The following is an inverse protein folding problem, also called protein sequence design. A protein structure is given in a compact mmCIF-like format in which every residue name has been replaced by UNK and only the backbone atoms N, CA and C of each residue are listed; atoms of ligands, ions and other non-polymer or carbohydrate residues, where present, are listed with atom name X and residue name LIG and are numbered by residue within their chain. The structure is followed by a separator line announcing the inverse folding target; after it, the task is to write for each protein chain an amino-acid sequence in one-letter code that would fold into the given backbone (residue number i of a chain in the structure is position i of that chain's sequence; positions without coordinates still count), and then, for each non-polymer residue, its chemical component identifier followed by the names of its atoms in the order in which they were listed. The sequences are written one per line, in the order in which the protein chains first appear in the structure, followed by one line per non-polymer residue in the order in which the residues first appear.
data_IF_986420287955
#
_entry.id   IF_986420287955
#
_cell.length_a   1.000
_cell.length_b   1.000
_cell.length_c   1.000
_cell.angle_alpha   90.00
_cell.angle_beta   90.00
_cell.angle_gamma   90.00
#
_symmetry.space_group_name_H-M   'P 1'
#
loop_
_entity.id
_entity.type
_entity.pdbx_description
1 polymer ?
#
# COMPACT_ATOMS: atom_id res chain seq x y z
N UNK A 1 -16.82 -21.27 21.61
CA UNK A 1 -17.25 -19.42 21.30
C UNK A 1 -16.10 -18.52 21.28
N UNK A 2 -16.28 -18.56 19.84
CA UNK A 2 -15.41 -18.24 18.74
C UNK A 2 -15.68 -16.72 18.92
N UNK A 3 -14.62 -15.69 19.41
CA UNK A 3 -14.46 -14.36 19.77
C UNK A 3 -14.33 -13.38 18.40
N UNK A 4 -15.30 -13.35 17.97
CA UNK A 4 -15.94 -12.01 17.21
C UNK A 4 -15.02 -10.77 17.35
N UNK A 5 -14.00 -10.91 16.79
CA UNK A 5 -13.17 -9.80 16.68
C UNK A 5 -14.02 -8.68 15.71
N UNK A 6 -15.10 -7.85 15.94
CA UNK A 6 -15.48 -6.96 15.27
C UNK A 6 -14.26 -5.80 14.96
N UNK A 7 -14.96 -5.74 13.18
CA UNK A 7 -13.90 -4.56 12.84
C UNK A 7 -14.43 -3.10 13.08
N UNK A 8 -13.66 -2.07 13.14
CA UNK A 8 -13.84 -0.95 13.70
C UNK A 8 -14.99 0.05 13.10
N UNK A 9 -14.99 -1.13 12.32
CA UNK A 9 -16.57 -0.43 10.86
C UNK A 9 -17.85 -0.42 11.54
N UNK A 10 -17.61 -1.82 11.96
CA UNK A 10 -19.27 -2.40 12.57
C UNK A 10 -19.29 -1.74 14.04
N UNK A 11 -18.22 -1.17 14.78
CA UNK A 11 -18.44 -0.95 16.04
C UNK A 11 -18.91 0.50 15.54
N UNK A 12 -18.05 0.86 14.87
CA UNK A 12 -18.89 2.76 14.49
C UNK A 12 -20.15 2.96 14.17
N UNK A 13 -20.79 1.57 13.40
CA UNK A 13 -22.41 1.18 12.72
C UNK A 13 -23.08 1.30 13.56
N UNK A 14 -22.86 0.71 15.12
CA UNK A 14 -24.03 0.56 16.13
C UNK A 14 -23.46 1.53 17.09
N UNK A 15 -22.73 1.94 17.26
CA UNK A 15 -22.56 3.53 18.12
C UNK A 15 -23.40 4.44 17.27
N UNK A 16 -23.46 4.55 15.78
CA UNK A 16 -24.41 5.14 15.15
C UNK A 16 -25.90 5.12 15.44
N UNK A 17 -26.07 3.75 15.24
CA UNK A 17 -27.49 3.14 15.79
C UNK A 17 -28.11 3.20 17.28
N UNK A 18 -27.36 3.53 17.90
CA UNK A 18 -27.42 3.87 19.55
C UNK A 18 -27.94 5.05 19.85
N UNK A 19 -26.95 6.07 18.66
CA UNK A 19 -27.05 7.36 18.82
C UNK A 19 -28.54 8.02 18.11
N UNK A 20 -29.39 7.25 16.84
CA UNK A 20 -30.33 7.28 16.51
C UNK A 20 -31.43 6.69 16.94
N UNK A 21 -31.45 5.80 18.48
CA UNK A 21 -32.55 5.04 19.15
C UNK A 21 -32.84 3.82 17.98
N UNK A 22 -32.00 3.26 17.36
CA UNK A 22 -32.32 2.13 16.10
C UNK A 22 -31.78 0.96 16.68
N UNK A 23 -31.23 1.35 17.64
CA UNK A 23 -29.90 -0.35 18.26
C UNK A 23 -30.88 -1.53 19.10
N UNK A 24 -31.02 -2.15 18.39
CA UNK A 24 -31.74 -3.77 19.52
C UNK A 24 -30.73 -4.21 20.33
N UNK A 25 -31.55 -5.15 21.32
CA UNK A 25 -30.65 -5.66 22.12
C UNK A 25 -29.90 -6.68 22.40
N UNK A 26 -29.67 -7.40 21.38
CA UNK A 26 -28.86 -8.37 20.53
C UNK A 26 -27.07 -7.38 20.39
N UNK A 27 -27.72 -6.35 19.51
CA UNK A 27 -26.74 -5.57 19.02
C UNK A 27 -25.97 -4.14 20.49
N UNK A 28 -26.84 -3.92 21.23
CA UNK A 28 -26.75 -3.48 22.36
C UNK A 28 -25.49 -4.29 23.05
N UNK A 29 -25.60 -5.63 23.31
CA UNK A 29 -24.92 -6.50 23.80
C UNK A 29 -23.73 -6.64 23.44
N UNK A 30 -23.51 -6.57 22.20
CA UNK A 30 -22.44 -6.48 21.68
C UNK A 30 -21.45 -5.00 21.64
N UNK A 31 -22.30 -4.10 21.98
CA UNK A 31 -21.25 -2.76 21.84
C UNK A 31 -20.89 -2.79 23.43
N UNK A 32 -21.80 -3.23 24.30
CA UNK A 32 -21.48 -3.03 25.95
C UNK A 32 -20.24 -3.67 26.32
N UNK A 33 -20.03 -5.64 25.28
CA UNK A 33 -19.16 -6.40 25.50
C UNK A 33 -17.66 -5.54 25.23
N UNK A 34 -17.35 -4.87 23.47
CA UNK A 34 -16.68 -4.24 22.92
C UNK A 34 -16.46 -3.11 23.70
N UNK A 35 -16.62 -1.95 24.83
CA UNK A 35 -16.73 -1.43 25.74
C UNK A 35 -16.11 -1.64 27.01
N UNK A 36 -16.36 -2.77 28.14
CA UNK A 36 -15.43 -3.52 28.84
C UNK A 36 -14.32 -4.58 28.24
N UNK A 37 -13.58 -4.68 27.10
CA UNK A 37 -12.64 -5.36 26.70
C UNK A 37 -11.45 -3.96 26.76
N UNK A 38 -11.38 -3.17 26.71
CA UNK A 38 -10.16 -2.24 27.07
C UNK A 38 -10.91 -0.72 27.67
N UNK A 39 -9.84 -0.02 27.90
CA UNK A 39 -10.08 1.28 28.78
C UNK A 39 -10.14 2.85 27.69
N UNK A 40 -9.15 1.96 26.14
CA UNK A 40 -9.30 2.76 25.16
C UNK A 40 -10.65 2.20 24.40
N UNK A 41 -11.26 1.48 24.27
CA UNK A 41 -12.52 1.58 23.70
C UNK A 41 -13.68 2.08 24.22
N UNK A 42 -13.96 3.02 25.58
CA UNK A 42 -14.78 3.20 26.15
C UNK A 42 -14.10 4.68 25.99
N UNK A 43 -13.04 4.93 26.39
CA UNK A 43 -12.45 6.66 25.70
C UNK A 43 -12.67 6.87 24.37
N UNK A 44 -12.72 5.98 23.42
CA UNK A 44 -13.13 6.46 21.97
C UNK A 44 -14.06 6.20 21.79
N UNK A 45 -15.46 5.40 22.34
CA UNK A 45 -16.74 5.18 22.58
C UNK A 45 -17.03 6.51 23.13
N UNK A 46 -16.75 7.06 24.44
CA UNK A 46 -17.29 8.78 24.79
C UNK A 46 -16.61 9.66 23.86
N UNK A 47 -15.70 9.87 22.62
CA UNK A 47 -15.12 10.79 21.88
C UNK A 47 -16.33 10.89 20.64
N UNK A 48 -16.79 9.61 20.48
CA UNK A 48 -17.68 9.69 19.36
C UNK A 48 -19.26 9.79 19.83
N UNK A 49 -19.34 10.03 21.26
CA UNK A 49 -20.62 10.08 21.56
C UNK A 49 -20.54 11.86 21.63
N UNK A 50 -19.25 12.23 22.12
CA UNK A 50 -19.60 13.71 21.82
C UNK A 50 -19.76 14.70 20.68
N UNK A 51 -20.58 15.22 20.99
CA UNK A 51 -21.22 15.93 19.50
C UNK A 51 -20.22 16.78 19.44
N UNK A 52 -19.62 17.27 19.81
CA UNK A 52 -18.77 18.75 19.27
C UNK A 52 -17.13 18.08 19.06
N UNK A 53 -17.01 17.09 19.31
CA UNK A 53 -15.86 16.87 19.25
C UNK A 53 -15.97 15.90 17.07
N UNK A 54 -17.28 15.85 16.89
CA UNK A 54 -17.44 14.85 15.63
C UNK A 54 -17.77 16.08 14.67
N UNK A 55 -18.22 17.23 15.38
CA UNK A 55 -18.54 18.31 14.30
C UNK A 55 -17.14 19.07 14.28
N UNK A 56 -16.31 19.09 15.09
CA UNK A 56 -14.98 19.68 14.97
C UNK A 56 -14.14 18.69 14.46
N UNK A 57 -14.07 17.63 13.89
CA UNK A 57 -13.27 16.45 13.27
C UNK A 57 -14.14 16.82 11.59
N UNK A 58 -15.30 16.76 11.43
CA UNK A 58 -15.88 16.74 10.29
C UNK A 58 -15.08 18.21 9.57
N UNK A 59 -15.05 19.02 10.36
CA UNK A 59 -15.03 20.45 10.24
C UNK A 59 -13.45 20.92 9.21
N UNK A 60 -12.56 19.79 9.96
CA UNK A 60 -11.33 19.46 9.43
C UNK A 60 -10.95 18.69 8.42
N UNK A 61 -12.08 17.71 7.95
CA UNK A 61 -11.63 16.72 7.33
C UNK A 61 -12.60 17.80 5.47
N UNK A 62 -13.31 18.71 5.93
CA UNK A 62 -14.14 18.74 5.12
C UNK A 62 -13.53 20.44 4.15
N UNK A 63 -13.14 21.46 4.87
CA UNK A 63 -12.82 22.27 4.45
C UNK A 63 -13.83 23.56 3.67
N UNK A 64 -15.58 22.31 4.17
CA UNK A 64 -16.54 23.55 3.53
C UNK A 64 -17.24 24.51 4.68
N UNK A 65 -17.45 25.48 4.49
CA UNK A 65 -17.80 26.93 5.49
C UNK A 65 -19.71 26.24 4.81
N UNK A 66 -20.41 25.22 6.07
CA UNK A 66 -21.66 25.56 5.89
C UNK A 66 -22.31 26.65 6.49
N UNK A 67 -22.01 27.94 6.82
CA UNK A 67 -23.07 28.89 7.42
C UNK A 67 -23.62 29.55 6.14
N UNK A 68 -23.15 30.19 5.10
CA UNK A 68 -23.98 30.98 4.46
C UNK A 68 -25.65 30.17 3.82
N UNK A 69 -25.38 28.51 3.32
CA UNK A 69 -26.69 27.93 3.01
C UNK A 69 -27.70 28.24 3.46
N UNK A 70 -27.79 28.03 4.95
CA UNK A 70 -28.58 28.08 5.80
C UNK A 70 -29.51 29.35 5.88
N UNK A 71 -29.06 30.14 5.58
CA UNK A 71 -29.41 31.56 6.34
C UNK A 71 -30.50 32.18 5.03
N UNK A 72 -29.99 31.65 3.66
CA UNK A 72 -30.55 31.97 2.62
C UNK A 72 -31.97 31.03 2.49
N UNK A 73 -31.89 29.49 2.76
CA UNK A 73 -33.15 29.30 3.14
C UNK A 73 -34.19 29.52 4.19
N UNK A 74 -33.94 30.46 5.38
CA UNK A 74 -34.92 30.46 6.24
C UNK A 74 -35.29 32.13 5.85
N UNK A 75 -35.11 32.67 4.53
CA UNK A 75 -35.67 33.98 4.41
C UNK A 75 -36.71 33.69 3.31
N UNK A 76 -36.19 32.75 2.50
CA UNK A 76 -37.64 31.93 1.43
C UNK A 76 -38.89 31.53 2.08
N UNK A 77 -38.75 31.41 3.30
CA UNK A 77 -39.63 30.52 3.68
C UNK A 77 -41.22 31.71 4.67
N UNK A 78 -40.46 33.12 4.98
CA UNK A 78 -41.31 33.81 5.67
C UNK A 78 -42.59 34.39 4.36
N UNK A 79 -42.51 34.50 3.32
CA UNK A 79 -43.16 34.98 2.15
C UNK A 79 -44.51 34.41 2.29
N UNK A 80 -44.65 33.11 2.65
CA UNK A 80 -45.64 32.69 1.92
C UNK A 80 -47.28 32.53 2.88
N UNK A 81 -47.48 33.56 3.75
CA UNK A 81 -48.61 33.99 4.31
C UNK A 81 -49.50 35.26 4.22
N UNK A 82 -50.10 34.64 2.94
CA UNK A 82 -51.53 35.91 2.64
C UNK A 82 -51.92 35.29 1.29
N UNK A 83 -52.70 34.68 0.99
CA UNK A 83 -54.08 34.67 0.05
C UNK A 83 -54.52 33.40 0.45
N UNK A 84 -55.63 32.56 0.99
CA UNK A 84 -56.78 32.36 1.41
C UNK A 84 -57.61 32.88 0.81
N UNK A 85 -58.45 32.49 -0.48
CA UNK A 85 -59.37 32.26 -0.41
C UNK A 85 -60.51 32.85 -1.94
N UNK A 86 -59.64 31.89 -3.21
CA UNK A 86 -59.91 31.59 -4.10
C UNK A 86 -59.10 30.08 -4.88
N UNK A 87 -59.98 29.21 -4.57
CA UNK A 87 -59.26 27.96 -5.66
C UNK A 87 -59.54 26.95 -4.95
N UNK A 88 -61.38 26.60 -4.78
CA UNK A 88 -62.06 25.44 -4.00
C UNK A 88 -62.32 24.85 -6.05
N UNK A 89 -62.27 25.31 -7.12
CA UNK A 89 -62.51 24.27 -8.30
C UNK A 89 -60.99 24.14 -9.00
N UNK A 90 -60.01 24.33 -8.68
CA UNK A 90 -58.53 23.85 -9.30
C UNK A 90 -57.90 22.34 -8.46
N UNK A 91 -58.70 21.97 -7.26
CA UNK A 91 -58.13 21.02 -6.72
C UNK A 91 -57.61 19.76 -7.43
N UNK A 92 -58.71 19.61 -7.95
CA UNK A 92 -58.84 17.90 -8.68
C UNK A 92 -58.26 17.92 -9.95
N UNK A 93 -57.66 18.80 -10.96
CA UNK A 93 -56.52 18.67 -11.87
C UNK A 93 -55.39 19.01 -11.16
N UNK A 94 -54.67 19.78 -10.14
CA UNK A 94 -53.83 19.74 -9.61
C UNK A 94 -53.02 18.33 -8.79
N UNK A 95 -54.21 17.58 -8.21
CA UNK A 95 -53.63 16.64 -7.77
C UNK A 95 -53.26 15.34 -8.77
N UNK A 96 -53.88 15.13 -10.16
CA UNK A 96 -53.62 14.73 -10.92
C UNK A 96 -51.86 14.78 -11.69
N UNK A 97 -52.05 16.08 -12.13
CA UNK A 97 -51.24 16.62 -12.58
C UNK A 97 -49.73 16.10 -11.76
N UNK A 98 -49.64 16.37 -10.30
CA UNK A 98 -48.76 15.86 -9.35
C UNK A 98 -48.89 14.79 -9.10
N UNK A 99 -49.67 13.53 -9.28
CA UNK A 99 -49.59 12.49 -9.51
C UNK A 99 -48.44 12.05 -10.78
N UNK A 100 -49.04 12.68 -11.68
CA UNK A 100 -48.55 12.30 -13.34
C UNK A 100 -46.63 12.63 -13.10
N UNK A 101 -46.73 13.85 -12.47
CA UNK A 101 -45.25 14.28 -11.87
C UNK A 101 -44.47 13.56 -11.12
N UNK A 102 -45.20 12.99 -10.10
CA UNK A 102 -44.22 12.03 -9.15
C UNK A 102 -44.48 10.96 -9.73
N UNK A 103 -45.56 10.18 -10.42
CA UNK A 103 -44.96 9.08 -11.65
C UNK A 103 -43.68 8.94 -12.23
N UNK A 104 -43.46 10.37 -13.23
CA UNK A 104 -42.60 10.44 -14.14
C UNK A 104 -41.20 10.60 -13.56
N UNK A 105 -41.05 11.28 -12.45
CA UNK A 105 -40.23 11.10 -11.30
C UNK A 105 -39.84 10.11 -10.77
N UNK A 106 -40.62 9.33 -10.67
CA UNK A 106 -40.56 7.54 -10.18
C UNK A 106 -39.80 7.17 -11.13
N UNK A 107 -40.85 7.04 -12.55
CA UNK A 107 -40.68 6.76 -13.64
C UNK A 107 -38.59 6.78 -13.91
N UNK A 108 -38.55 8.44 -13.81
CA UNK A 108 -37.21 8.70 -14.48
C UNK A 108 -36.28 8.46 -13.29
N UNK A 109 -36.28 8.15 -12.00
CA UNK A 109 -35.66 7.92 -10.94
C UNK A 109 -35.10 6.45 -11.24
N UNK A 110 -36.19 5.62 -11.59
CA UNK A 110 -36.49 4.08 -11.57
C UNK A 110 -35.48 3.76 -12.90
N UNK A 111 -35.61 4.65 -14.07
CA UNK A 111 -35.28 4.42 -15.34
C UNK A 111 -33.50 4.60 -14.86
N UNK A 112 -33.57 5.60 -14.71
CA UNK A 112 -31.48 5.92 -14.71
C UNK A 112 -30.78 5.25 -13.41
N UNK A 113 -31.99 4.49 -12.38
CA UNK A 113 -31.08 3.09 -11.46
C UNK A 113 -31.51 1.94 -12.37
N UNK A 114 -31.91 1.82 -14.01
CA UNK A 114 -32.05 0.53 -14.35
C UNK A 114 -30.64 1.02 -15.60
N UNK A 115 -30.24 2.19 -15.44
CA UNK A 115 -29.25 2.40 -16.09
C UNK A 115 -27.87 2.32 -15.75
N UNK A 116 -27.64 2.25 -14.12
CA UNK A 116 -26.43 1.89 -13.83
C UNK A 116 -25.76 0.77 -14.51
N UNK A 117 -25.13 0.81 -15.22
CA UNK A 117 -24.41 0.09 -16.19
C UNK A 117 -23.60 -0.58 -14.73
N UNK A 118 -23.80 -2.22 -14.80
CA UNK A 118 -22.87 -2.50 -13.78
C UNK A 118 -21.38 -2.31 -13.81
N UNK A 119 -21.11 -1.78 -12.46
CA UNK A 119 -19.34 -0.92 -12.38
C UNK A 119 -18.69 -1.70 -13.51
N UNK A 120 -17.90 -1.38 -14.62
CA UNK A 120 -17.35 -1.91 -15.89
C UNK A 120 -16.23 -2.20 -14.73
N UNK A 121 -15.60 -3.71 -14.56
CA UNK A 121 -14.81 -3.83 -14.08
C UNK A 121 -13.69 -3.60 -14.85
N UNK A 122 -12.73 -2.54 -14.43
CA UNK A 122 -11.88 -2.09 -15.43
C UNK A 122 -10.91 -2.97 -14.83
N UNK A 123 -9.77 -3.63 -15.78
CA UNK A 123 -9.44 -4.34 -16.02
C UNK A 123 -7.99 -4.01 -15.03
N UNK A 124 -7.40 -4.66 -13.61
CA UNK A 124 -6.27 -4.78 -12.83
C UNK A 124 -5.20 -5.16 -13.28
N UNK A 125 -4.14 -3.61 -13.90
CA UNK A 125 -3.28 -3.82 -14.80
C UNK A 125 -2.01 -4.58 -13.57
N UNK A 126 -1.28 -4.96 -14.49
CA UNK A 126 0.10 -5.07 -13.53
C UNK A 126 0.96 -3.68 -13.30
N UNK A 127 1.75 -3.88 -12.65
CA UNK A 127 2.38 -2.98 -11.67
C UNK A 127 3.58 -2.38 -12.90
N UNK A 128 4.03 -1.21 -13.06
CA UNK A 128 4.98 -0.38 -13.95
C UNK A 128 6.09 0.29 -13.41
N UNK A 129 6.67 1.28 -14.20
CA UNK A 129 7.98 1.77 -13.39
C UNK A 129 7.31 2.94 -13.00
N UNK A 130 7.22 2.92 -11.64
CA UNK A 130 6.69 4.22 -10.64
C UNK A 130 7.11 4.73 -9.49
N UNK A 131 8.24 5.44 -9.11
CA UNK A 131 8.87 5.94 -8.40
C UNK A 131 8.84 7.67 -7.79
N UNK A 132 8.65 7.76 -6.12
CA UNK A 132 9.01 9.47 -6.14
C UNK A 132 10.63 9.42 -5.24
N UNK A 133 11.25 10.20 -5.48
CA UNK A 133 12.35 10.52 -5.33
C UNK A 133 12.37 11.42 -3.97
N UNK A 134 12.84 11.76 -3.09
CA UNK A 134 12.82 12.77 -1.85
C UNK A 134 14.00 13.04 -1.94
N UNK A 135 14.15 14.16 -2.35
CA UNK A 135 15.72 15.14 -1.90
C UNK A 135 15.62 15.44 -0.96
N UNK A 136 17.52 15.55 -0.32
CA UNK A 136 17.49 15.88 0.91
C UNK A 136 17.41 17.81 1.29
N UNK A 137 16.65 18.35 0.16
CA UNK A 137 16.34 19.58 0.10
C UNK A 137 14.87 19.58 0.66
N UNK A 138 14.35 18.15 0.66
CA UNK A 138 12.46 18.25 1.17
C UNK A 138 12.17 18.00 -0.04
N UNK A 139 12.64 18.65 -1.65
CA UNK A 139 11.58 18.07 -2.75
C UNK A 139 11.63 17.15 -2.70
N UNK A 140 9.98 16.81 -3.25
CA UNK A 140 9.48 15.52 -3.98
C UNK A 140 9.34 15.96 -5.56
N UNK A 141 10.01 14.54 -5.80
CA UNK A 141 10.16 14.34 -7.83
C UNK A 141 9.52 13.29 -7.83
N UNK A 142 8.44 12.98 -8.52
CA UNK A 142 7.80 11.75 -9.60
C UNK A 142 8.57 11.58 -10.89
N UNK A 143 8.74 10.03 -10.70
CA UNK A 143 9.94 10.14 -11.74
C UNK A 143 9.01 9.01 -13.03
N UNK A 144 8.07 8.96 -12.86
CA UNK A 144 7.30 8.56 -13.97
C UNK A 144 6.64 9.69 -14.62
N UNK A 145 6.98 10.94 -14.27
CA UNK A 145 6.69 12.16 -15.23
C UNK A 145 7.59 12.84 -15.65
N UNK A 146 8.86 12.82 -14.74
CA UNK A 146 10.36 13.25 -15.27
C UNK A 146 10.89 13.15 -16.27
N UNK A 147 11.08 14.47 -17.04
CA UNK A 147 11.28 14.24 -18.25
C UNK A 147 13.02 14.81 -18.36
N UNK A 148 13.32 15.79 -17.60
CA UNK A 148 14.44 16.64 -17.40
C UNK A 148 15.94 15.83 -16.20
N UNK A 149 17.05 16.23 -16.02
CA UNK A 149 17.87 15.84 -15.85
C UNK A 149 17.92 17.03 -14.44
N UNK A 150 18.01 16.23 -13.21
CA UNK A 150 17.87 17.45 -11.89
C UNK A 150 19.48 17.13 -11.16
N UNK A 151 19.74 18.57 -10.99
CA UNK A 151 21.48 18.93 -10.24
C UNK A 151 20.76 18.92 -8.92
N UNK A 152 21.84 18.10 -8.36
CA UNK A 152 21.84 18.53 -6.60
C UNK A 152 23.68 18.49 -6.27
N UNK A 153 23.78 19.60 -6.27
CA UNK A 153 25.16 19.83 -6.17
C UNK A 153 26.29 19.79 -7.51
N UNK A 154 27.05 18.92 -7.32
CA UNK A 154 28.28 18.70 -7.93
C UNK A 154 27.82 17.04 -8.68
N UNK A 155 26.46 16.71 -8.35
CA UNK A 155 25.81 15.45 -8.97
C UNK A 155 24.42 15.65 -10.04
N UNK A 156 24.97 15.36 -10.96
CA UNK A 156 24.17 14.76 -11.63
C UNK A 156 23.03 13.44 -11.88
N UNK A 157 21.89 13.85 -11.54
CA UNK A 157 20.85 12.77 -11.45
C UNK A 157 19.79 12.61 -12.78
N UNK A 158 19.97 11.74 -13.52
CA UNK A 158 19.15 11.33 -14.85
C UNK A 158 18.32 10.36 -15.16
N UNK A 159 17.37 10.48 -15.38
CA UNK A 159 16.51 9.18 -15.91
C UNK A 159 17.04 9.04 -17.61
N UNK A 160 17.64 7.79 -17.17
CA UNK A 160 18.65 7.07 -18.56
C UNK A 160 17.39 6.12 -19.43
N UNK A 161 16.25 5.62 -18.86
CA UNK A 161 15.18 5.18 -19.56
C UNK A 161 13.97 5.03 -18.43
N UNK A 162 12.95 4.36 -18.44
CA UNK A 162 11.42 4.60 -18.38
C UNK A 162 11.52 4.52 -17.07
N UNK A 163 12.29 3.21 -16.65
CA UNK A 163 12.53 2.35 -15.37
C UNK A 163 14.01 2.68 -14.62
N UNK A 164 14.63 3.54 -15.15
CA UNK A 164 15.97 3.74 -14.50
C UNK A 164 16.56 5.09 -14.09
N UNK A 165 16.95 5.41 -13.21
CA UNK A 165 17.60 6.65 -12.41
C UNK A 165 19.38 6.41 -12.17
N UNK A 166 20.09 7.18 -12.90
CA UNK A 166 21.86 7.55 -12.66
C UNK A 166 21.60 8.31 -12.06
N UNK A 167 22.97 8.17 -10.88
CA UNK A 167 23.92 8.88 -10.08
C UNK A 167 25.22 9.04 -10.89
N UNK A 168 25.60 10.60 -11.46
CA UNK A 168 26.83 10.40 -12.20
C UNK A 168 27.28 11.68 -11.62
N UNK A 169 28.34 11.50 -10.87
CA UNK A 169 29.48 12.57 -10.21
C UNK A 169 30.18 12.98 -11.00
N UNK A 170 30.50 14.16 -11.26
CA UNK A 170 31.74 14.49 -11.71
C UNK A 170 32.68 14.94 -10.96
N UNK A 171 33.69 13.65 -11.51
CA UNK A 171 35.02 13.74 -10.51
C UNK A 171 36.20 15.12 -10.33
N UNK A 172 35.58 16.05 -9.58
CA UNK A 172 36.39 16.85 -9.11
C UNK A 172 36.60 16.26 -7.14
N UNK A 173 37.43 15.35 -6.81
CA UNK A 173 37.60 15.60 -5.49
C UNK A 173 38.07 17.11 -4.54
N UNK A 174 37.16 17.47 -4.80
CA UNK A 174 37.19 18.53 -3.46
C UNK A 174 37.15 18.33 -2.38
N UNK A 175 38.33 18.03 -1.42
CA UNK A 175 38.10 17.42 0.00
C UNK A 175 36.40 18.44 0.63
N UNK A 176 36.06 18.91 -0.09
CA UNK A 176 34.90 19.70 1.33
C UNK A 176 34.11 18.84 2.46
N UNK A 177 34.15 19.31 3.49
CA UNK A 177 33.77 18.67 5.15
C UNK A 177 32.23 19.11 4.98
N UNK A 178 31.69 18.40 4.15
CA UNK A 178 29.81 19.04 3.93
C UNK A 178 29.35 17.89 4.73
N UNK A 179 28.41 18.48 5.30
CA UNK A 179 27.23 17.54 5.69
C UNK A 179 26.81 16.70 4.58
N UNK A 180 26.20 15.40 5.08
CA UNK A 180 26.31 14.52 3.76
C UNK A 180 24.80 13.89 3.37
N UNK A 181 24.36 15.07 2.06
CA UNK A 181 23.13 14.84 1.65
C UNK A 181 22.77 13.41 1.13
N UNK A 182 21.31 13.23 1.96
CA UNK A 182 20.47 11.76 1.58
C UNK A 182 19.62 12.27 0.49
N UNK A 183 18.77 11.28 -0.16
CA UNK A 183 18.04 10.82 -0.81
C UNK A 183 17.29 9.97 -0.38
N UNK A 184 15.76 9.75 -0.96
CA UNK A 184 15.55 8.57 -0.56
C UNK A 184 14.43 8.51 -1.88
N UNK A 185 14.51 7.35 -2.44
CA UNK A 185 13.89 6.90 -2.95
C UNK A 185 12.42 6.03 -2.54
N UNK A 186 11.11 5.78 -2.74
CA UNK A 186 9.91 5.36 -2.25
C UNK A 186 9.20 4.59 -3.51
N UNK A 187 9.13 3.25 -3.39
CA UNK A 187 8.23 2.68 -4.62
C UNK A 187 6.80 2.27 -4.52
N UNK A 188 5.92 2.93 -4.70
CA UNK A 188 4.63 2.53 -4.46
C UNK A 188 4.24 1.29 -4.38
N UNK A 189 3.28 0.98 -4.15
CA UNK A 189 2.37 -0.52 -4.46
C UNK A 189 2.21 -0.07 -6.34
N UNK A 190 2.17 -1.79 -6.57
CA UNK A 190 1.92 -1.47 -8.00
C UNK A 190 3.21 -0.65 -8.42
N UNK A 191 4.68 -0.84 -8.19
CA UNK A 191 5.75 0.18 -8.49
C UNK A 191 6.97 -0.63 -9.19
N UNK A 192 7.91 -0.60 -9.82
CA UNK A 192 9.17 -1.15 -9.44
C UNK A 192 10.25 0.17 -10.33
N UNK A 193 11.38 -0.08 -10.01
CA UNK A 193 12.41 1.24 -10.18
C UNK A 193 13.45 0.45 -10.21
N UNK A 194 14.74 1.38 -11.13
CA UNK A 194 16.25 0.63 -11.16
C UNK A 194 16.93 2.07 -10.61
N UNK A 195 17.98 1.82 -9.48
CA UNK A 195 19.06 2.64 -9.40
C UNK A 195 20.26 2.19 -9.69
N UNK A 196 21.16 3.58 -10.54
CA UNK A 196 22.62 3.35 -10.17
C UNK A 196 22.98 4.34 -9.46
N UNK A 197 23.98 3.83 -8.27
CA UNK A 197 24.00 4.53 -7.45
C UNK A 197 25.63 5.20 -7.85
N UNK A 198 25.65 6.54 -6.86
CA UNK A 198 27.26 7.16 -6.98
C UNK A 198 28.48 6.62 -7.70
N UNK A 199 28.56 5.30 -6.77
CA UNK A 199 30.09 4.31 -7.07
C UNK A 199 29.73 3.83 -7.75
N UNK A 200 28.56 3.26 -8.65
CA UNK A 200 28.10 1.89 -9.46
C UNK A 200 27.57 1.20 -9.72
N UNK A 201 27.01 0.85 -8.40
CA UNK A 201 26.16 -0.06 -7.77
C UNK A 201 25.26 0.38 -8.37
N UNK A 202 23.95 -0.78 -8.67
CA UNK A 202 22.84 -1.33 -9.20
C UNK A 202 21.96 -1.48 -8.62
N UNK A 203 20.56 -1.24 -8.15
CA UNK A 203 19.68 -1.62 -7.51
C UNK A 203 18.66 -1.44 -7.87
N UNK A 204 18.08 -3.03 -7.86
CA UNK A 204 16.55 -2.93 -8.30
C UNK A 204 15.31 -3.16 -7.34
N UNK A 205 14.46 -2.20 -7.22
CA UNK A 205 13.45 -2.08 -6.24
C UNK A 205 12.31 -2.43 -6.58
N UNK A 206 11.65 -3.11 -5.60
CA UNK A 206 10.42 -3.63 -5.76
C UNK A 206 9.38 -3.13 -5.03
N UNK A 207 7.96 -3.86 -5.31
CA UNK A 207 7.11 -2.95 -4.88
C UNK A 207 7.47 -2.17 -3.87
N UNK A 208 6.16 -1.52 -2.87
CA UNK A 208 6.15 -1.25 -1.61
C UNK A 208 7.51 -1.16 -0.77
N UNK A 209 8.52 -0.42 -1.79
CA UNK A 209 10.20 -0.54 -0.93
C UNK A 209 10.84 0.83 -0.81
N UNK A 210 11.62 0.88 -0.17
CA UNK A 210 12.11 2.74 -0.22
C UNK A 210 13.81 2.33 0.77
N UNK A 211 14.21 2.82 0.05
CA UNK A 211 15.62 3.23 -0.46
C UNK A 211 16.41 4.33 -0.04
N UNK A 212 16.87 4.38 1.45
CA UNK A 212 17.73 5.83 1.37
C UNK A 212 19.28 5.47 1.54
N UNK A 213 19.67 6.63 0.90
CA UNK A 213 21.27 6.55 0.18
C UNK A 213 21.62 8.09 0.48
N UNK A 214 22.95 8.14 0.47
CA UNK A 214 23.82 9.28 0.36
C UNK A 214 23.86 9.83 -1.40
N UNK A 215 24.18 11.23 -1.20
CA UNK A 215 24.16 11.68 -3.09
C UNK A 215 25.20 11.37 -3.34
N UNK A 216 26.38 10.74 -2.74
CA UNK A 216 27.81 10.48 -2.94
C UNK A 216 28.61 9.63 -1.73
N UNK A 217 28.78 8.90 -1.79
CA UNK A 217 29.43 8.15 -0.59
C UNK A 217 30.73 8.61 -0.03
N UNK A 218 30.43 9.27 1.18
CA UNK A 218 31.94 9.58 1.65
C UNK A 218 32.55 8.93 3.09
N UNK A 219 33.89 9.00 3.42
CA UNK A 219 34.15 8.41 4.65
C UNK A 219 34.76 6.66 4.86
N UNK A 220 34.19 5.69 5.32
CA UNK A 220 34.94 5.03 5.59
C UNK A 220 34.01 3.26 5.15
N UNK A 221 32.63 3.92 4.48
CA UNK A 221 32.04 2.91 3.96
C UNK A 221 30.85 3.59 3.30
N UNK A 222 30.09 2.78 2.00
CA UNK A 222 29.38 2.73 1.29
C UNK A 222 27.37 2.36 2.21
N UNK A 223 27.20 3.30 3.07
CA UNK A 223 25.66 2.72 3.67
C UNK A 223 24.45 3.28 2.85
N UNK A 224 23.64 2.58 3.02
CA UNK A 224 22.36 1.92 2.84
C UNK A 224 21.26 2.13 3.41
N UNK A 225 19.89 2.00 3.43
CA UNK A 225 19.17 1.63 4.77
C UNK A 225 18.03 1.50 3.46
N UNK A 226 17.46 0.20 3.82
CA UNK A 226 16.12 -0.70 3.01
C UNK A 226 15.21 -0.59 3.47
N UNK A 227 13.98 -0.61 3.32
CA UNK A 227 12.61 -1.48 3.49
C UNK A 227 12.09 -1.66 2.65
N UNK A 228 11.54 -2.82 2.91
CA UNK A 228 10.91 -3.89 1.48
C UNK A 228 12.05 -4.79 0.91
N UNK A 229 11.96 -4.84 -0.47
CA UNK A 229 12.32 -5.49 -1.30
C UNK A 229 13.85 -4.86 -2.28
N UNK A 230 14.91 -5.33 -2.58
CA UNK A 230 15.65 -4.77 -3.22
C UNK A 230 16.92 -6.01 -3.79
N UNK A 231 16.92 -5.97 -4.89
CA UNK A 231 18.07 -7.17 -5.11
C UNK A 231 19.23 -5.67 -6.19
N UNK A 232 20.55 -6.33 -5.30
CA UNK A 232 21.75 -5.10 -5.16
C UNK A 232 22.97 -6.24 -5.94
N UNK A 233 23.93 -5.47 -7.00
CA UNK A 233 24.68 -5.85 -7.76
C UNK A 233 25.82 -4.90 -7.36
N UNK A 234 26.69 -4.96 -6.32
CA UNK A 234 27.07 -3.96 -5.48
C UNK A 234 28.56 -3.86 -6.72
N UNK A 235 29.16 -2.95 -7.06
CA UNK A 235 30.32 -2.21 -7.71
C UNK A 235 31.62 -2.67 -6.50
N UNK A 236 32.27 -3.75 -6.93
CA UNK A 236 33.40 -4.15 -6.43
C UNK A 236 34.43 -3.09 -5.81
N UNK A 237 34.83 -3.08 -4.78
CA UNK A 237 35.36 -2.14 -4.15
C UNK A 237 36.06 -2.82 -2.56
N UNK A 238 37.18 -3.28 -2.46
CA UNK A 238 37.55 -4.00 -1.25
C UNK A 238 38.05 -2.99 -0.30
N UNK A 239 38.34 -1.86 -0.21
CA UNK A 239 38.45 -1.18 0.29
C UNK A 239 37.19 0.12 1.29
N UNK A 240 36.63 -0.26 0.37
CA UNK A 240 35.48 0.61 0.59
C UNK A 240 34.05 -0.41 1.04
N UNK A 241 33.83 -1.49 2.04
CA UNK A 241 32.60 -1.78 1.82
C UNK A 241 31.76 -1.09 1.82
N UNK A 242 30.65 -1.99 1.39
CA UNK A 242 29.25 -1.93 1.27
C UNK A 242 28.08 -2.46 2.19
N UNK A 243 27.29 -1.74 2.96
CA UNK A 243 26.17 -1.98 3.79
C UNK A 243 25.03 -2.06 3.52
N UNK A 244 24.08 -2.32 3.84
CA UNK A 244 22.45 -2.61 3.90
C UNK A 244 21.74 -2.69 4.80
N UNK A 245 21.38 -1.62 5.77
CA UNK A 245 20.70 -1.78 6.86
C UNK A 245 19.33 -2.06 6.51
N UNK A 246 18.24 -3.22 7.11
CA UNK A 246 17.34 -3.50 7.15
C UNK A 246 16.78 -3.97 8.53
N UNK A 247 15.70 -2.92 8.59
CA UNK A 247 15.34 -3.58 10.53
C UNK A 247 16.11 -3.88 11.23
N UNK A 248 16.36 -5.17 12.12
CA UNK A 248 17.36 -5.04 13.06
C UNK A 248 18.56 -5.70 12.50
N UNK A 249 18.92 -6.05 10.77
CA UNK A 249 20.13 -6.48 10.28
C UNK A 249 20.89 -5.69 9.21
N UNK A 250 21.93 -5.71 9.55
CA UNK A 250 23.39 -5.49 8.96
C UNK A 250 23.88 -6.78 7.94
N UNK A 251 23.78 -5.86 6.47
CA UNK A 251 24.66 -6.53 5.83
C UNK A 251 26.27 -5.94 5.00
N UNK A 252 26.74 -6.54 5.01
CA UNK A 252 28.35 -5.81 4.29
C UNK A 252 28.44 -6.73 3.38
N UNK A 253 29.34 -6.48 2.15
CA UNK A 253 29.68 -6.94 1.31
C UNK A 253 30.92 -6.01 0.55
N UNK A 254 31.35 -6.72 -0.21
CA UNK A 254 32.90 -5.81 -1.16
C UNK A 254 32.69 -5.59 -2.71
N UNK A 255 31.77 -6.53 -3.37
CA UNK A 255 31.23 -6.55 -4.64
C UNK A 255 30.70 -7.49 -5.25
N UNK A 256 29.50 -7.80 -4.61
CA UNK A 256 28.29 -8.80 -4.37
C UNK A 256 26.84 -8.42 -5.42
N UNK A 257 26.46 -10.15 -5.55
CA UNK A 257 25.32 -9.61 -6.47
C UNK A 257 24.35 -10.87 -4.98
N UNK A 258 23.01 -9.85 -4.30
CA UNK A 258 22.45 -10.41 -3.48
C UNK A 258 21.24 -9.67 -3.59
N UNK A 259 20.07 -10.49 -3.39
CA UNK A 259 18.61 -10.36 -3.28
C UNK A 259 18.62 -9.82 -1.19
N UNK A 260 17.67 -8.45 -0.76
CA UNK A 260 17.38 -8.60 0.17
C UNK A 260 15.54 -8.18 0.63
N UNK A 261 14.98 -8.93 1.09
CA UNK A 261 13.38 -9.03 1.42
C UNK A 261 13.11 -8.61 2.86
N UNK A 262 12.90 -7.81 3.68
CA UNK A 262 12.24 -7.58 4.68
C UNK A 262 10.81 -6.03 4.96
N UNK A 263 10.09 -6.66 4.45
CA UNK A 263 8.60 -6.00 4.72
C UNK A 263 8.17 -5.70 5.91
N UNK A 264 7.53 -4.70 6.39
CA UNK A 264 7.09 -4.43 7.59
C UNK A 264 6.42 -5.17 8.23
N UNK A 265 4.93 -5.87 7.32
CA UNK A 265 4.04 -6.54 7.38
C UNK A 265 4.45 -8.41 7.43
N UNK A 266 5.54 -8.77 7.41
CA UNK A 266 6.56 -9.91 7.47
C UNK A 266 7.28 -9.97 8.27
N UNK A 267 7.10 -11.70 9.40
CA UNK A 267 7.94 -11.46 10.45
C UNK A 267 9.40 -11.54 9.84
N UNK A 268 10.11 -12.12 9.02
CA UNK A 268 11.27 -12.50 9.00
C UNK A 268 11.42 -11.67 7.62
N UNK A 269 13.33 -11.39 8.10
CA UNK A 269 14.21 -10.40 6.96
C UNK A 269 14.86 -11.60 6.13
N UNK A 270 14.74 -11.91 4.66
CA UNK A 270 15.63 -12.86 4.01
C UNK A 270 16.76 -12.54 2.83
N UNK A 271 17.84 -13.08 3.11
CA UNK A 271 19.47 -12.41 2.72
C UNK A 271 19.66 -13.30 1.95
N UNK A 272 19.75 -13.35 0.47
CA UNK A 272 19.88 -14.47 -0.37
C UNK A 272 21.11 -13.99 -1.16
N UNK A 273 22.19 -14.63 -1.08
CA UNK A 273 23.33 -14.76 -1.82
C UNK A 273 23.17 -15.52 -3.52
N UNK A 274 23.32 -14.35 -4.49
CA UNK A 274 23.40 -14.69 -5.74
C UNK A 274 25.05 -15.24 -6.24
N UNK A 275 26.13 -13.86 -5.82
CA UNK A 275 27.66 -14.10 -6.27
C UNK A 275 27.87 -13.65 -5.64
N UNK A 276 29.36 -13.85 -5.17
CA UNK A 276 30.55 -13.31 -4.50
C UNK A 276 30.06 -13.75 -2.79
N UNK A 277 30.18 -12.92 -1.57
CA UNK A 277 30.32 -12.92 -0.52
C UNK A 277 29.67 -12.13 0.35
N UNK A 278 28.79 -12.64 0.95
CA UNK A 278 27.56 -11.59 1.90
C UNK A 278 28.49 -11.94 3.62
N UNK A 279 28.01 -10.82 4.15
CA UNK A 279 28.51 -11.28 6.06
C UNK A 279 27.13 -10.69 6.25
N UNK A 280 26.17 -11.31 6.95
CA UNK A 280 24.88 -10.92 7.64
C UNK A 280 25.51 -10.73 9.11
N UNK A 281 24.48 -10.14 9.81
CA UNK A 281 24.59 -9.30 11.15
C UNK A 281 23.61 -8.87 12.01
N UNK A 282 23.03 -9.20 12.77
CA UNK A 282 22.09 -8.97 13.60
C UNK A 282 22.42 -8.93 15.59
N UNK A 283 22.16 -7.73 15.83
CA UNK A 283 22.45 -7.79 17.40
C UNK A 283 23.63 -8.07 17.71
N UNK A 284 23.78 -9.52 18.15
CA UNK A 284 25.22 -10.53 18.88
C UNK A 284 25.56 -11.39 17.97
N UNK A 285 24.74 -11.98 16.44
CA UNK A 285 25.06 -12.83 16.04
C UNK A 285 25.59 -12.71 14.40
N UNK A 286 25.98 -13.26 13.97
CA UNK A 286 26.12 -12.78 12.57
C UNK A 286 26.52 -14.16 11.85
N UNK A 287 26.26 -14.13 10.44
CA UNK A 287 26.99 -15.20 9.84
C UNK A 287 27.51 -14.78 8.16
N UNK A 288 28.30 -15.93 7.90
CA UNK A 288 28.55 -15.67 5.97
C UNK A 288 28.00 -16.38 5.19
N UNK A 289 27.04 -15.60 4.24
CA UNK A 289 26.74 -16.85 3.29
C UNK A 289 27.44 -16.96 2.16
N UNK A 290 27.52 -18.13 1.46
CA UNK A 290 27.81 -18.35 0.31
C UNK A 290 26.87 -18.70 -0.83
N UNK A 291 26.97 -18.40 -2.61
CA UNK A 291 26.46 -18.79 -3.51
C UNK A 291 25.11 -19.93 -3.08
N UNK A 292 24.48 -19.43 -3.42
CA UNK A 292 22.62 -20.07 -3.06
C UNK A 292 22.06 -20.46 -1.65
N UNK A 293 22.68 -19.81 -0.91
CA UNK A 293 22.45 -19.51 0.49
C UNK A 293 21.56 -18.41 0.72
N UNK A 294 20.97 -18.57 1.51
CA UNK A 294 19.93 -17.87 2.08
C UNK A 294 19.52 -17.46 3.86
N UNK A 295 20.20 -16.38 4.67
CA UNK A 295 19.84 -16.11 5.56
C UNK A 295 18.32 -15.43 6.10
N UNK A 296 17.93 -16.53 6.63
CA UNK A 296 16.61 -16.22 7.37
C UNK A 296 16.33 -15.42 8.94
N UNK A 297 16.31 -14.05 9.31
CA UNK A 297 16.19 -13.22 10.10
C UNK A 297 14.74 -13.30 10.67
N UNK A 298 14.12 -13.91 11.85
CA UNK A 298 13.32 -13.86 12.52
C UNK A 298 12.98 -12.78 13.27
N UNK A 299 12.14 -11.17 12.69
CA UNK A 299 12.31 -10.16 13.50
C UNK A 299 11.81 -10.26 15.20
N UNK A 300 10.87 -11.54 15.79
CA UNK A 300 10.58 -10.99 16.78
C UNK A 300 11.18 -12.06 17.90
N UNK A 301 11.90 -13.00 17.53
CA UNK A 301 13.14 -13.86 18.37
C UNK A 301 14.19 -13.23 18.15
N UNK A 302 14.64 -12.85 17.02
CA UNK A 302 16.00 -12.37 16.55
C UNK A 302 16.62 -13.69 16.33
N UNK A 303 16.45 -14.61 15.93
CA UNK A 303 16.72 -16.04 15.60
C UNK A 303 17.18 -16.14 14.08
N UNK A 304 18.56 -16.52 13.89
CA UNK A 304 19.12 -16.35 12.39
C UNK A 304 19.15 -18.08 12.31
N UNK A 305 18.38 -18.14 10.59
CA UNK A 305 18.71 -19.61 10.15
C UNK A 305 19.58 -19.52 8.97
N UNK A 306 20.28 -20.28 8.64
CA UNK A 306 20.82 -20.44 7.49
C UNK A 306 20.42 -21.46 6.00
N UNK A 307 20.18 -21.27 5.15
CA UNK A 307 19.60 -22.24 4.34
C UNK A 307 20.01 -22.48 2.94
N UNK A 308 20.03 -23.41 1.81
CA UNK A 308 20.22 -23.63 0.87
C UNK A 308 18.66 -23.32 0.26
N UNK A 309 18.82 -22.47 -1.13
CA UNK A 309 18.00 -22.20 -1.94
C UNK A 309 18.22 -22.11 -3.06
N UNK A 310 17.51 -22.17 -3.96
CA UNK A 310 17.11 -22.13 -5.18
C UNK A 310 17.07 -19.99 -5.83
N UNK A 311 17.90 -20.19 -5.93
CA UNK A 311 18.06 -18.61 -6.14
C UNK A 311 17.20 -18.22 -7.30
N UNK A 312 17.52 -18.29 -8.25
CA UNK A 312 16.37 -18.13 -9.92
C UNK A 312 14.50 -18.14 -9.64
N UNK A 313 14.30 -18.89 -8.29
CA UNK A 313 13.15 -18.51 -8.05
C UNK A 313 12.63 -17.29 -6.79
N UNK A 314 14.04 -17.06 -5.86
CA UNK A 314 14.29 -15.56 -5.66
C UNK A 314 14.00 -14.44 -6.41
N UNK A 315 14.86 -14.44 -7.05
CA UNK A 315 14.87 -13.40 -8.04
C UNK A 315 14.02 -13.20 -9.41
N UNK A 316 13.25 -14.42 -9.35
CA UNK A 316 12.24 -14.38 -10.43
C UNK A 316 11.21 -13.41 -10.44
N UNK A 317 11.12 -12.65 -9.65
CA UNK A 317 10.31 -10.99 -9.85
C UNK A 317 11.10 -9.95 -10.61
N UNK A 318 12.86 -10.08 -10.28
CA UNK A 318 13.36 -9.35 -11.34
C UNK A 318 13.92 -9.87 -12.82
N UNK A 319 12.83 -10.93 -12.97
CA UNK A 319 12.84 -11.38 -14.38
C UNK A 319 11.74 -11.70 -15.12
N UNK A 320 10.70 -11.23 -14.39
CA UNK A 320 9.47 -11.22 -14.78
C UNK A 320 8.40 -12.01 -14.55
N UNK A 321 8.62 -12.50 -14.07
CA UNK A 321 8.06 -13.82 -13.49
C UNK A 321 7.60 -14.30 -12.00
N UNK A 322 6.41 -14.57 -11.61
CA UNK A 322 6.01 -15.20 -10.08
C UNK A 322 6.72 -16.22 -10.19
N UNK A 323 7.10 -16.90 -9.17
CA UNK A 323 7.50 -18.45 -8.87
C UNK A 323 6.55 -18.68 -7.80
N UNK A 324 5.35 -19.06 -8.03
CA UNK A 324 4.84 -19.92 -7.02
C UNK A 324 5.40 -21.11 -5.85
N UNK A 325 6.04 -22.14 -6.26
CA UNK A 325 6.40 -22.92 -5.61
C UNK A 325 6.96 -23.26 -4.56
N UNK A 326 6.44 -23.71 -3.45
CA UNK A 326 6.34 -23.98 -1.99
C UNK A 326 5.71 -22.83 -1.50
N UNK A 327 5.08 -21.82 -1.90
CA UNK A 327 4.67 -20.70 -1.15
C UNK A 327 3.07 -21.13 -0.80
N UNK A 328 2.79 -20.60 0.41
CA UNK A 328 1.31 -20.38 0.67
C UNK A 328 0.44 -19.42 0.09
N UNK A 329 -0.45 -19.61 0.44
CA UNK A 329 -2.02 -18.24 -0.40
C UNK A 329 -1.70 -17.44 -0.15
N UNK A 330 -1.30 -17.03 1.71
CA UNK A 330 -1.11 -16.04 1.62
C UNK A 330 0.29 -15.22 1.41
N UNK A 331 1.07 -16.20 1.29
CA UNK A 331 2.69 -15.64 0.42
C UNK A 331 2.25 -15.14 -0.77
N UNK A 332 1.65 -15.82 -1.42
CA UNK A 332 1.49 -15.58 -2.93
C UNK A 332 0.36 -14.27 -2.91
N UNK A 333 -0.50 -14.15 -2.19
CA UNK A 333 -1.35 -13.23 -2.43
C UNK A 333 -0.57 -11.49 -1.92
N UNK A 334 0.21 -11.54 -1.00
CA UNK A 334 0.70 -10.98 -0.56
C UNK A 334 1.82 -9.91 -1.08
N UNK A 335 2.16 -10.70 -2.26
CA UNK A 335 3.22 -10.47 -3.22
C UNK A 335 2.58 -10.06 -4.38
N UNK A 336 1.19 -10.36 -5.07
CA UNK A 336 0.17 -10.39 -5.82
C UNK A 336 -0.68 -8.46 -5.43
N UNK A 337 -1.18 -8.64 -4.31
CA UNK A 337 -1.08 -7.19 -3.63
C UNK A 337 -0.27 -6.38 -3.71
N UNK A 338 1.19 -6.32 -3.51
CA UNK A 338 2.12 -5.41 -3.76
C UNK A 338 2.17 -5.07 -5.18
N UNK A 339 2.23 -5.95 -5.82
CA UNK A 339 2.33 -5.65 -7.39
C UNK A 339 1.05 -4.94 -8.24
N UNK A 340 -0.15 -5.84 -7.83
CA UNK A 340 -1.08 -5.05 -8.38
C UNK A 340 -2.37 -3.95 -7.72
N UNK A 341 -1.46 -3.58 -6.64
CA UNK A 341 -2.02 -2.71 -5.55
C UNK A 341 -3.19 -2.92 -5.11
N UNK A 342 -3.90 -4.20 -4.88
CA UNK A 342 -5.21 -4.72 -4.26
C UNK A 342 -5.04 -5.40 -2.89
N UNK A 343 -6.55 -4.91 -2.32
CA UNK A 343 -6.38 -5.38 -0.86
C UNK A 343 -7.04 -6.79 -0.98
N UNK A 344 -6.77 -7.61 0.09
CA UNK A 344 -7.02 -9.66 0.03
C UNK A 344 -7.34 -9.20 0.92
N UNK A 345 -9.20 -10.20 0.82
CA UNK A 345 -9.90 -10.56 2.17
C UNK A 345 -10.37 -11.85 2.00
N UNK A 346 -9.71 -12.79 3.10
CA UNK A 346 -10.46 -14.32 2.75
C UNK A 346 -11.46 -14.76 3.75
N UNK A 347 -12.29 -15.08 3.14
CA UNK A 347 -14.17 -15.69 3.30
C UNK A 347 -13.46 -16.72 4.53
N UNK A 348 -12.55 -17.57 4.16
CA UNK A 348 -12.30 -18.48 4.79
C UNK A 348 -10.67 -18.51 5.37
N UNK A 349 -10.39 -18.06 6.71
CA UNK A 349 -8.97 -18.00 7.00
C UNK A 349 -8.16 -19.48 6.92
N UNK A 350 -8.42 -20.19 6.77
CA UNK A 350 -7.50 -21.65 6.36
C UNK A 350 -6.80 -21.66 5.14
N UNK A 351 -7.49 -21.05 4.14
CA UNK A 351 -7.15 -20.81 2.49
C UNK A 351 -6.25 -20.36 2.63
N UNK A 352 -5.42 -19.32 3.83
CA UNK A 352 -4.34 -18.94 3.47
C UNK A 352 -3.31 -20.25 3.73
N UNK A 353 -3.02 -21.19 4.30
CA UNK A 353 -2.37 -21.73 4.48
C UNK A 353 -2.27 -23.39 3.04
N UNK A 354 -3.05 -22.76 2.28
CA UNK A 354 -3.09 -23.99 0.94
C UNK A 354 -1.66 -23.46 0.22
N UNK A 355 -1.00 -24.70 -0.46
CA UNK A 355 0.49 -24.70 -1.08
C UNK A 355 0.01 -24.93 -2.43
N UNK A 356 0.47 -23.38 -3.08
CA UNK A 356 0.60 -23.80 -4.89
C UNK A 356 1.70 -23.78 -5.63
N UNK A 357 1.78 -24.69 -6.49
CA UNK A 357 2.84 -24.90 -7.28
C UNK A 357 2.77 -23.97 -8.85
N UNK A 358 4.37 -23.94 -9.20
CA UNK A 358 3.72 -23.13 -10.49
C UNK A 358 4.07 -21.63 -10.76
N UNK A 359 4.39 -21.45 -11.78
CA UNK A 359 4.94 -19.83 -12.36
C UNK A 359 3.45 -18.81 -13.06
N UNK A 360 3.75 -17.56 -13.00
CA UNK A 360 2.84 -16.92 -13.55
C UNK A 360 3.65 -15.67 -13.85
N UNK A 361 3.37 -14.90 -15.54
CA UNK A 361 3.83 -13.65 -15.97
C UNK A 361 3.75 -12.60 -14.77
N UNK A 362 4.64 -11.86 -14.23
CA UNK A 362 4.33 -11.11 -13.64
C UNK A 362 3.72 -9.43 -13.90
N UNK A 363 4.04 -9.27 -15.64
CA UNK A 363 3.19 -8.14 -16.19
C UNK A 363 1.86 -8.74 -16.85
N UNK A 364 1.53 -9.97 -16.69
CA UNK A 364 -0.15 -10.02 -16.93
C UNK A 364 -0.70 -9.40 -15.81
N UNK A 365 -2.44 -9.30 -16.64
CA UNK A 365 -3.56 -8.87 -15.94
C UNK A 365 -3.82 -9.68 -14.92
N UNK A 366 -4.43 -8.86 -13.81
CA UNK A 366 -4.31 -9.79 -12.45
C UNK A 366 -5.51 -10.91 -12.94
N UNK A 367 -6.53 -10.61 -13.42
CA UNK A 367 -7.64 -11.22 -13.83
C UNK A 367 -6.78 -12.92 -14.29
N UNK A 368 -5.91 -12.60 -15.32
CA UNK A 368 -5.07 -13.72 -15.85
C UNK A 368 -4.64 -14.76 -15.14
N UNK A 369 -3.89 -14.02 -13.89
CA UNK A 369 -3.14 -14.79 -12.64
C UNK A 369 -4.06 -15.39 -12.14
N UNK A 370 -5.39 -14.48 -10.98
CA UNK A 370 -6.00 -15.61 -10.30
C UNK A 370 -6.66 -16.46 -11.33
N UNK A 371 -7.17 -16.62 -12.20
CA UNK A 371 -7.91 -17.54 -13.23
C UNK A 371 -6.48 -18.86 -13.20
N UNK A 372 -4.98 -18.33 -13.23
CA UNK A 372 -4.25 -19.78 -13.26
C UNK A 372 -4.32 -20.44 -11.64
N UNK A 373 -4.75 -19.74 -10.85
CA UNK A 373 -4.95 -20.22 -9.43
C UNK A 373 -6.19 -21.32 -9.40
N UNK A 374 -7.40 -20.33 -9.89
CA UNK A 374 -8.63 -21.16 -9.84
C UNK A 374 -8.67 -22.45 -10.39
N UNK A 375 -7.83 -22.56 -11.62
CA UNK A 375 -7.43 -23.98 -12.41
C UNK A 375 -6.97 -25.13 -11.22
N UNK A 376 -6.74 -24.81 -10.42
CA UNK A 376 -6.38 -25.94 -9.58
C UNK A 376 -7.78 -26.27 -8.15
N UNK A 377 -8.85 -25.66 -8.84
CA UNK A 377 -10.06 -26.17 -8.00
C UNK A 377 -10.16 -26.24 -6.51
N UNK A 378 -8.95 -25.17 -6.06
CA UNK A 378 -8.97 -25.62 -4.75
C UNK A 378 -9.57 -23.47 -4.22
N UNK A 379 -9.38 -23.13 -4.53
CA UNK A 379 -9.89 -21.53 -4.43
C UNK A 379 -10.73 -20.98 -5.61
N UNK A 380 -11.57 -20.01 -5.04
CA UNK A 380 -11.97 -19.10 -6.30
C UNK A 380 -11.88 -17.44 -5.79
N UNK A 381 -11.46 -16.62 -6.85
CA UNK A 381 -11.60 -15.32 -6.50
C UNK A 381 -12.11 -14.60 -7.02
N UNK A 382 -13.04 -13.61 -6.26
CA UNK A 382 -14.35 -12.44 -6.78
C UNK A 382 -13.42 -10.91 -6.58
N UNK A 383 -13.28 -10.36 -7.61
CA UNK A 383 -12.57 -9.22 -7.62
C UNK A 383 -13.75 -7.79 -7.40
N UNK A 384 -13.89 -6.99 -6.26
CA UNK A 384 -14.81 -5.96 -6.27
C UNK A 384 -14.03 -4.85 -6.11
N UNK A 385 -13.83 -3.86 -7.15
CA UNK A 385 -12.85 -2.93 -7.32
C UNK A 385 -11.56 -3.50 -7.09
N UNK A 386 -10.96 -2.78 -5.87
CA UNK A 386 -9.41 -3.23 -5.95
C UNK A 386 -9.27 -4.17 -4.12
N UNK A 387 -10.42 -4.79 -4.09
CA UNK A 387 -10.57 -5.91 -3.32
C UNK A 387 -10.50 -7.53 -3.72
N UNK A 388 -9.74 -8.24 -3.65
CA UNK A 388 -9.91 -9.27 -3.95
C UNK A 388 -10.56 -10.35 -2.58
N UNK A 389 -11.07 -11.02 -2.92
CA UNK A 389 -12.11 -11.77 -1.77
C UNK A 389 -11.79 -13.04 -2.71
N UNK A 390 -11.13 -13.97 -1.68
CA UNK A 390 -10.71 -15.38 -1.42
C UNK A 390 -11.97 -16.39 -1.38
N UNK A 391 -12.20 -17.58 -1.47
CA UNK A 391 -13.24 -18.23 -1.80
C UNK A 391 -12.87 -19.78 -1.92
N UNK A 392 -13.81 -20.44 -0.86
CA UNK A 392 -13.67 -21.80 -1.59
C UNK A 392 -13.90 -22.37 -2.89
#
# INVERSE_FOLDING_TARGET
MEKLEHTVFQISELIGKERFGTLSEEENEVLEEWRRQSAEHETLYQKLQDTRYLSESVARLSGIDTRQPLQHMQRQIAGFTRRRQILRLRQIGGVAALCLILLGRFWLVHRQSSLRQPPVDRPILAGGPRAVLHLGNGELIHLDTLQQTITQGEVRISKTDDRKLSYDSRQEKNEKSGKVVYNEIEIPRGGEFDLVLADGTQVWLNAESRLRYPVEFSGKERKVVLEGEAYFQVKKNPSLPFRVEIRNQVIEVLGTEFNVSGYKDEACVYTTLVNGKVKVAATDKGMTLLPGEQCVLDTGDGSMIRQQVDVDKIISWKKGKFILEEQTLEQIMQKLARWYDITVFYQNPALKNKVFKGSVPRYAELRQVLNILEKTGEVQFHIQNRTVIVKE
#
